data_IF_406689146084
#
_entry.id   IF_406689146084
#
_cell.length_a   1.000
_cell.length_b   1.000
_cell.length_c   1.000
_cell.angle_alpha   90.00
_cell.angle_beta   90.00
_cell.angle_gamma   90.00
#
_symmetry.space_group_name_H-M   'P 1'
#
loop_
_entity.id
_entity.type
_entity.pdbx_description
1 polymer ?
#
# COMPACT_ATOMS: atom_id res chain seq x y z
N UNK A 1 -11.30 12.68 7.26
CA UNK A 1 -11.32 11.78 6.03
C UNK A 1 -9.96 10.22 5.83
N UNK A 2 -9.81 9.10 5.03
CA UNK A 2 -9.43 8.12 5.63
C UNK A 2 -7.77 8.46 4.71
N UNK A 3 -6.88 8.45 5.27
CA UNK A 3 -5.58 8.60 5.06
C UNK A 3 -5.24 7.67 4.34
N UNK A 4 -4.96 7.57 3.07
CA UNK A 4 -4.14 6.87 2.04
C UNK A 4 -3.03 7.25 2.00
N UNK A 5 -2.04 6.07 2.20
CA UNK A 5 -0.15 6.36 1.62
C UNK A 5 -0.13 5.79 0.06
N UNK A 6 -0.01 6.00 -0.55
CA UNK A 6 0.66 5.48 -1.93
C UNK A 6 1.86 5.52 -2.32
N UNK A 7 2.51 3.71 -2.94
CA UNK A 7 3.54 4.21 -3.89
C UNK A 7 3.65 3.42 -5.16
N UNK A 8 4.30 3.53 -6.02
CA UNK A 8 4.37 2.68 -7.42
C UNK A 8 5.86 2.28 -7.26
N UNK A 9 6.03 0.96 -7.52
CA UNK A 9 7.38 0.93 -8.14
C UNK A 9 7.20 -0.45 -8.96
N UNK A 10 8.36 -0.19 -9.77
CA UNK A 10 8.74 -0.91 -10.82
C UNK A 10 10.01 -2.20 -10.97
N UNK A 11 9.87 -2.95 -10.29
CA UNK A 11 11.17 -3.79 -10.11
C UNK A 11 10.45 -5.06 -10.74
N UNK A 12 9.47 -5.47 -11.09
CA UNK A 12 8.94 -6.68 -12.06
C UNK A 12 7.57 -6.83 -12.76
N UNK A 13 7.60 -5.37 -12.80
CA UNK A 13 5.80 -4.92 -13.65
C UNK A 13 5.44 -4.06 -12.33
N UNK A 14 4.16 -2.81 -13.19
CA UNK A 14 4.15 -2.00 -12.41
C UNK A 14 3.10 -2.55 -11.36
N UNK A 15 3.70 -2.25 -10.14
CA UNK A 15 3.12 -2.05 -8.64
C UNK A 15 2.44 -1.18 -8.33
N UNK A 16 1.15 -1.06 -7.79
CA UNK A 16 0.81 -0.19 -7.34
C UNK A 16 0.66 -1.02 -5.91
N UNK A 17 0.96 0.34 -5.11
CA UNK A 17 0.75 -0.20 -3.53
C UNK A 17 -0.14 1.33 -2.75
N UNK A 18 -1.44 0.22 -2.00
CA UNK A 18 -1.74 1.34 -0.98
C UNK A 18 -2.32 0.84 0.19
N UNK A 19 -1.63 1.77 1.36
CA UNK A 19 -1.50 1.86 2.63
C UNK A 19 -2.70 2.22 3.25
N UNK A 20 -3.54 1.92 4.40
CA UNK A 20 -4.41 2.58 4.70
C UNK A 20 -4.71 2.50 6.27
N UNK A 21 -5.29 2.70 7.15
CA UNK A 21 -5.20 2.54 8.52
C UNK A 21 -6.48 2.27 9.24
N UNK A 22 -6.74 1.29 9.49
CA UNK A 22 -8.29 1.12 10.23
C UNK A 22 -7.92 0.79 11.20
N UNK A 23 -9.35 0.80 12.53
CA UNK A 23 -9.05 0.29 13.29
C UNK A 23 -8.54 -0.93 13.95
N UNK A 24 -8.16 -2.05 12.87
CA UNK A 24 -7.41 -3.30 12.74
C UNK A 24 -6.05 -3.25 12.71
N UNK A 25 -5.78 -2.07 12.70
CA UNK A 25 -4.68 -1.79 11.95
C UNK A 25 -4.22 -1.25 10.08
N UNK A 26 -3.02 -1.15 10.03
CA UNK A 26 -2.69 -0.88 8.66
C UNK A 26 -3.05 -1.52 7.59
N UNK A 27 -3.54 -2.15 6.78
CA UNK A 27 -4.10 -2.42 5.70
C UNK A 27 -2.94 -2.47 4.31
N UNK A 28 -2.64 -2.78 4.23
CA UNK A 28 -1.53 -2.69 2.65
C UNK A 28 -2.16 -3.75 1.21
N UNK A 29 -2.43 -2.91 0.69
CA UNK A 29 -2.92 -3.53 -0.84
C UNK A 29 -2.42 -3.61 -2.09
N UNK A 30 -2.20 -4.37 -2.58
CA UNK A 30 -0.71 -4.50 -3.48
C UNK A 30 -1.61 -4.72 -4.89
N UNK A 31 -1.80 -3.82 -6.00
CA UNK A 31 -2.28 -4.17 -6.94
C UNK A 31 -0.98 -4.42 -8.24
N UNK A 32 -0.98 -5.40 -9.17
CA UNK A 32 -0.38 -5.49 -10.40
C UNK A 32 -0.84 -5.15 -11.29
N UNK A 33 0.12 -4.30 -12.56
CA UNK A 33 -0.21 -3.79 -13.90
C UNK A 33 -1.95 -4.71 -14.16
N UNK A 34 -1.83 -5.75 -14.56
CA UNK A 34 -2.58 -6.25 -15.10
C UNK A 34 -3.90 -6.39 -14.62
N UNK A 35 -4.35 -5.96 -13.41
CA UNK A 35 -5.56 -5.94 -12.19
C UNK A 35 -5.45 -4.68 -11.39
N UNK A 36 -5.35 -3.53 -12.25
CA UNK A 36 -5.51 -2.24 -11.29
C UNK A 36 -6.58 -1.94 -10.22
N UNK A 37 -7.49 -2.60 -10.93
CA UNK A 37 -8.55 -2.49 -9.78
C UNK A 37 -9.30 -3.70 -8.98
N UNK A 38 -8.16 -4.66 -9.10
CA UNK A 38 -8.59 -5.46 -7.88
C UNK A 38 -7.17 -6.14 -6.79
N UNK A 39 -6.91 -5.97 -5.76
CA UNK A 39 -5.76 -5.80 -4.83
C UNK A 39 -5.52 -7.47 -5.12
N UNK A 40 -4.21 -7.80 -5.94
CA UNK A 40 -3.43 -9.24 -6.16
C UNK A 40 -3.17 -9.61 -4.70
N UNK A 41 -3.21 -8.73 -3.69
CA UNK A 41 -2.66 -9.16 -2.08
C UNK A 41 -2.78 -8.31 -1.19
N UNK A 42 -3.84 -8.89 -0.03
CA UNK A 42 -3.66 -8.03 0.83
C UNK A 42 -3.05 -8.48 2.55
N UNK A 43 -2.62 -7.50 3.30
CA UNK A 43 -2.10 -7.77 4.22
C UNK A 43 -2.58 -6.67 5.55
N UNK A 44 -2.45 -7.34 6.46
CA UNK A 44 -2.83 -6.10 7.75
C UNK A 44 -1.31 -6.51 8.54
N UNK A 45 -0.43 -5.25 9.21
CA UNK A 45 0.21 -5.07 10.07
C UNK A 45 -0.04 -4.07 11.21
N UNK A 46 0.26 -4.60 12.35
CA UNK A 46 0.35 -3.45 13.57
C UNK A 46 0.20 -2.06 13.57
N UNK A 47 0.93 -1.99 12.71
CA UNK A 47 1.37 -0.55 12.93
C UNK A 47 1.92 -0.08 11.15
N UNK A 48 2.16 1.68 11.04
CA UNK A 48 2.88 2.04 9.93
C UNK A 48 4.35 1.35 9.63
N UNK A 49 5.03 1.81 10.94
CA UNK A 49 6.11 0.96 10.86
C UNK A 49 6.06 -0.43 10.11
N UNK A 50 5.91 -1.23 10.62
CA UNK A 50 5.90 -2.49 9.86
C UNK A 50 5.30 -2.71 8.83
N UNK A 51 3.99 -2.25 7.76
CA UNK A 51 3.80 -2.01 6.70
C UNK A 51 4.39 -1.35 6.11
N UNK A 52 5.10 -0.38 6.48
CA UNK A 52 6.88 -0.05 5.87
C UNK A 52 8.01 -0.37 5.31
N UNK A 53 8.18 -1.57 6.31
CA UNK A 53 9.19 -2.83 6.80
C UNK A 53 8.90 -4.02 5.77
N UNK A 54 7.54 -4.17 5.57
CA UNK A 54 6.72 -5.32 5.11
C UNK A 54 7.50 -4.63 3.78
N UNK A 55 6.71 -3.12 3.16
CA UNK A 55 7.51 -3.25 1.81
C UNK A 55 8.21 -2.57 1.33
N UNK A 56 9.22 -2.73 2.23
CA UNK A 56 10.45 -2.54 1.67
C UNK A 56 10.82 -4.20 1.36
N UNK A 57 10.77 -4.67 2.83
CA UNK A 57 11.39 -6.27 2.07
C UNK A 57 11.03 -7.08 0.99
N UNK A 58 9.58 -7.17 1.21
CA UNK A 58 8.83 -7.78 -0.42
C UNK A 58 8.83 -7.17 -1.44
N UNK A 59 8.54 -5.81 -1.21
CA UNK A 59 8.87 -5.17 -2.66
C UNK A 59 9.76 -3.89 -3.04
N UNK A 60 10.89 -4.00 -2.54
CA UNK A 60 11.68 -2.76 -2.26
C UNK A 60 11.39 -0.90 -2.22
N UNK A 61 10.26 -1.03 -1.75
CA UNK A 61 9.38 0.27 -1.71
C UNK A 61 10.29 1.04 -0.51
N UNK A 62 10.84 2.28 -1.05
CA UNK A 62 11.54 3.05 0.14
C UNK A 62 10.43 3.82 1.54
N UNK A 63 11.45 3.94 2.24
CA UNK A 63 10.30 4.80 2.96
C UNK A 63 9.67 6.00 3.15
N UNK A 64 10.50 6.69 2.23
CA UNK A 64 10.03 8.02 1.66
C UNK A 64 9.54 8.00 0.42
N UNK A 65 9.40 7.08 -0.09
CA UNK A 65 8.60 7.22 -1.65
C UNK A 65 7.03 7.08 -1.78
N UNK A 66 6.55 7.00 -0.17
CA UNK A 66 4.98 7.06 0.00
C UNK A 66 4.49 8.92 -0.05
N UNK A 67 3.39 8.84 -1.09
CA UNK A 67 2.76 9.42 -1.55
C UNK A 67 1.51 9.47 -0.01
N UNK A 68 1.02 10.74 0.58
CA UNK A 68 -0.11 11.06 1.06
C UNK A 68 -1.18 11.03 -0.07
N UNK A 69 -2.54 10.48 -0.35
CA UNK A 69 -3.53 11.04 -0.81
C UNK A 69 -4.68 11.15 0.04
N UNK A 70 -5.34 12.00 -0.43
CA UNK A 70 -6.15 12.75 0.66
C UNK A 70 -7.59 11.95 -0.57
N UNK A 71 -8.18 10.90 0.09
CA UNK A 71 -9.15 9.93 -0.45
C UNK A 71 -10.71 10.45 0.36
N UNK A 72 -11.74 10.67 -0.37
CA UNK A 72 -12.57 10.17 -0.22
C UNK A 72 -13.40 9.33 0.94
N UNK A 73 -13.11 8.09 0.23
CA UNK A 73 -13.19 6.43 0.71
C UNK A 73 -12.02 5.85 0.48
N UNK A 74 -11.96 4.93 1.41
CA UNK A 74 -10.40 4.35 1.01
C UNK A 74 -10.69 2.77 0.46
N UNK A 75 -9.72 2.64 -0.22
CA UNK A 75 -9.70 1.23 -1.15
C UNK A 75 -10.55 0.13 -0.56
N UNK A 76 -11.65 -0.31 -1.02
CA UNK A 76 -12.09 -1.40 -0.80
C UNK A 76 -11.42 -2.62 -1.18
#
# INVERSE_FOLDING_TARGET
>A
MPVVYRSVVNTSGFQRIDLFEQQEGVYVLVYEAERPHSSTRDYLQDTWKLAKELCFEEFGVPFESWQRMDVAQPPR
#
